data_IF_802485188490
#
_entry.id   IF_802485188490
#
_cell.length_a   1.000
_cell.length_b   1.000
_cell.length_c   1.000
_cell.angle_alpha   90.00
_cell.angle_beta   90.00
_cell.angle_gamma   90.00
#
_symmetry.space_group_name_H-M   'P 1'
#
loop_
_entity.id
_entity.type
_entity.pdbx_description
1 polymer ?
#
# COMPACT_ATOMS: atom_id res chain seq x y z
N UNK A 1 10.38 5.07 33.43
CA UNK A 1 10.95 5.25 34.94
C UNK A 1 9.96 5.83 35.72
N UNK A 2 8.80 4.36 36.89
CA UNK A 2 8.04 4.72 37.38
C UNK A 2 8.40 4.64 38.93
N UNK A 3 7.57 5.72 40.01
CA UNK A 3 7.94 6.26 41.01
C UNK A 3 6.85 5.97 41.71
N UNK A 4 6.90 5.62 42.91
CA UNK A 4 5.05 5.50 43.80
C UNK A 4 4.02 5.71 43.08
N UNK A 5 3.98 4.81 41.46
CA UNK A 5 2.92 4.94 40.85
C UNK A 5 3.32 6.51 39.49
N UNK A 6 3.71 7.28 39.63
CA UNK A 6 3.77 8.27 39.05
C UNK A 6 5.03 8.21 38.12
N UNK A 7 5.00 8.97 36.51
CA UNK A 7 5.52 8.97 35.43
C UNK A 7 6.66 10.02 35.91
N UNK A 8 8.19 9.90 35.81
CA UNK A 8 8.65 10.77 35.93
C UNK A 8 9.25 11.55 34.73
N UNK A 9 9.41 11.15 33.68
CA UNK A 9 9.49 11.45 32.10
C UNK A 9 8.21 11.53 31.40
N UNK A 10 7.82 12.87 31.02
CA UNK A 10 6.08 12.84 30.90
C UNK A 10 5.96 12.12 29.32
N UNK A 11 7.28 11.87 28.48
CA UNK A 11 6.78 11.28 27.23
C UNK A 11 7.53 9.54 26.93
N UNK A 12 7.55 8.63 28.20
CA UNK A 12 8.12 7.62 28.30
C UNK A 12 6.71 6.68 27.20
N UNK A 13 5.93 6.88 27.45
CA UNK A 13 4.75 5.87 26.98
C UNK A 13 5.11 6.70 25.32
N UNK A 14 4.97 7.40 24.35
CA UNK A 14 5.37 7.57 23.18
C UNK A 14 6.78 7.29 22.92
N UNK A 15 7.55 7.31 23.37
CA UNK A 15 9.07 6.90 23.67
C UNK A 15 9.00 4.99 23.29
N UNK A 16 8.34 4.48 24.05
CA UNK A 16 8.31 2.92 24.08
C UNK A 16 7.35 2.60 22.67
N UNK A 17 6.44 3.34 22.23
CA UNK A 17 5.42 3.44 21.13
C UNK A 17 6.44 3.75 19.59
N UNK A 18 7.18 5.24 19.59
CA UNK A 18 8.17 4.99 18.38
C UNK A 18 9.31 4.05 19.10
N UNK A 19 10.00 3.45 19.56
CA UNK A 19 10.52 2.37 19.68
C UNK A 19 9.66 1.44 19.13
N UNK A 20 9.02 0.65 19.07
CA UNK A 20 8.24 -0.40 18.91
C UNK A 20 7.43 -0.34 17.32
N UNK A 21 7.03 1.14 17.00
CA UNK A 21 7.52 1.34 15.68
C UNK A 21 8.81 1.18 14.67
N UNK A 22 9.60 1.45 15.36
CA UNK A 22 11.04 1.10 14.54
C UNK A 22 11.19 0.47 14.68
N UNK A 23 11.02 -0.92 15.14
CA UNK A 23 11.47 -2.10 15.57
C UNK A 23 10.43 -2.95 14.37
N UNK A 24 9.34 -2.42 14.61
CA UNK A 24 7.93 -3.13 13.57
C UNK A 24 8.61 -2.66 12.07
N UNK A 25 9.43 -1.22 11.49
CA UNK A 25 9.63 -0.72 10.37
C UNK A 25 11.07 -1.89 9.68
N UNK A 26 11.56 -2.24 10.90
CA UNK A 26 12.95 -2.97 11.02
C UNK A 26 12.61 -4.27 10.43
N UNK A 27 11.58 -5.32 10.40
CA UNK A 27 10.92 -6.41 10.78
C UNK A 27 11.05 -7.15 11.79
N UNK A 28 11.76 -6.36 12.80
CA UNK A 28 11.86 -6.86 14.25
C UNK A 28 10.76 -7.35 14.80
N UNK A 29 9.73 -8.07 14.63
CA UNK A 29 8.51 -8.19 14.77
C UNK A 29 8.44 -8.82 16.51
N UNK A 30 9.19 -9.98 16.99
CA UNK A 30 9.00 -9.93 18.35
C UNK A 30 9.59 -9.01 19.50
N UNK A 31 10.18 -7.98 19.23
CA UNK A 31 10.16 -6.90 20.59
C UNK A 31 9.16 -5.93 19.59
N UNK A 32 9.25 -5.70 18.76
CA UNK A 32 7.90 -4.95 18.24
C UNK A 32 6.52 -4.90 18.59
N UNK A 33 6.41 -6.53 18.77
CA UNK A 33 5.03 -7.04 19.47
C UNK A 33 4.94 -6.99 20.68
N UNK A 34 6.14 -7.10 21.58
CA UNK A 34 6.33 -7.20 23.05
C UNK A 34 6.14 -5.69 23.67
N UNK A 35 7.27 -4.96 23.28
CA UNK A 35 6.77 -3.57 23.44
C UNK A 35 5.55 -2.91 23.26
N UNK A 36 4.75 -2.91 21.68
CA UNK A 36 3.15 -2.92 21.80
C UNK A 36 2.70 -3.12 22.87
N UNK A 37 2.96 -4.74 23.11
CA UNK A 37 1.45 -5.28 24.30
C UNK A 37 2.22 -4.34 25.50
N UNK A 38 3.39 -4.68 26.06
CA UNK A 38 3.51 -3.37 27.07
C UNK A 38 3.04 -2.10 27.33
N UNK A 39 2.82 -1.44 26.17
CA UNK A 39 2.40 -0.15 25.87
C UNK A 39 0.77 -0.16 26.30
N UNK A 40 0.58 -1.07 25.92
CA UNK A 40 -1.33 -1.70 25.41
C UNK A 40 -1.96 -1.64 26.95
N UNK A 41 -1.01 -2.22 27.57
CA UNK A 41 -1.33 -3.36 29.12
C UNK A 41 -0.85 -1.95 30.21
N UNK A 42 -0.30 -1.57 29.80
CA UNK A 42 0.63 -0.75 30.94
C UNK A 42 0.11 1.09 30.87
N UNK A 43 -0.51 1.44 30.00
CA UNK A 43 -1.13 2.18 29.95
C UNK A 43 -3.12 2.15 29.11
N UNK A 44 -3.48 1.52 29.72
CA UNK A 44 -5.15 1.21 29.55
C UNK A 44 -6.05 1.94 29.64
N UNK A 45 -5.66 3.50 30.24
CA UNK A 45 -6.60 4.74 30.07
C UNK A 45 -5.91 5.68 29.90
N UNK A 46 -5.09 5.64 28.48
CA UNK A 46 -4.05 6.42 27.75
C UNK A 46 -4.62 6.19 26.20
N UNK A 47 -5.05 7.58 25.35
CA UNK A 47 -5.42 7.37 23.77
C UNK A 47 -4.18 6.58 23.50
N UNK A 48 -3.01 6.15 24.13
CA UNK A 48 -1.92 5.79 23.22
C UNK A 48 -2.22 3.98 23.50
N UNK A 49 -3.03 4.09 24.03
CA UNK A 49 -3.53 2.24 23.83
C UNK A 49 -3.90 1.92 23.02
N UNK A 50 -5.02 3.01 22.30
CA UNK A 50 -5.65 2.45 20.99
C UNK A 50 -4.90 2.22 19.86
N UNK A 51 -3.77 3.17 20.09
CA UNK A 51 -2.31 3.67 18.89
C UNK A 51 -1.68 2.03 18.76
N UNK A 52 -1.53 1.61 20.24
CA UNK A 52 -0.48 1.18 20.37
C UNK A 52 -1.53 -0.92 19.96
N UNK A 53 -2.77 -0.88 20.48
CA UNK A 53 -3.38 -1.75 20.06
C UNK A 53 -3.21 -2.03 18.52
N UNK A 54 -3.65 -0.77 17.49
CA UNK A 54 -3.79 -0.88 16.37
C UNK A 54 -2.10 -1.21 15.55
N UNK A 55 -0.93 -1.15 16.47
CA UNK A 55 0.35 -1.43 15.83
C UNK A 55 0.14 -2.94 16.00
N UNK A 56 -0.20 -3.21 17.43
CA UNK A 56 0.07 -4.85 17.27
C UNK A 56 -0.92 -5.47 17.02
N UNK A 57 -2.07 -5.33 16.18
CA UNK A 57 -2.71 -5.77 15.18
C UNK A 57 -1.91 -5.72 14.14
N UNK A 58 -1.20 -4.58 13.61
CA UNK A 58 -0.30 -4.99 12.22
C UNK A 58 0.42 -5.80 12.54
N UNK A 59 1.56 -6.04 13.54
CA UNK A 59 2.65 -6.32 13.93
C UNK A 59 1.62 -8.40 13.95
N UNK A 60 0.42 -8.54 14.45
CA UNK A 60 0.46 -10.15 14.10
C UNK A 60 -0.30 -10.35 12.63
N UNK A 61 -0.50 -9.46 11.92
CA UNK A 61 -0.74 -9.65 10.28
C UNK A 61 0.38 -10.02 9.48
N UNK A 62 1.70 -8.73 9.70
CA UNK A 62 2.52 -9.32 9.29
C UNK A 62 3.38 -10.89 9.80
N UNK A 63 2.86 -11.33 11.18
CA UNK A 63 3.51 -12.40 11.14
C UNK A 63 2.55 -13.53 11.12
N UNK A 64 0.95 -13.50 10.76
CA UNK A 64 -0.03 -14.26 10.14
C UNK A 64 -0.03 -14.70 11.10
N UNK A 65 -0.22 -14.33 12.37
CA UNK A 65 -1.25 -14.84 13.74
C UNK A 65 -2.80 -14.28 13.37
N UNK A 66 -3.03 -14.19 12.54
CA UNK A 66 -4.60 -13.70 11.72
C UNK A 66 -5.93 -13.50 12.98
N UNK A 67 -5.94 -14.88 13.88
CA UNK A 67 -6.98 -14.90 14.70
C UNK A 67 -6.78 -13.76 16.02
N UNK A 68 -5.60 -13.36 16.26
CA UNK A 68 -4.77 -12.54 17.26
C UNK A 68 -5.56 -10.84 16.50
N UNK A 69 -4.89 -10.70 15.51
CA UNK A 69 -4.83 -9.76 14.95
C UNK A 69 -6.51 -9.27 15.09
N UNK A 70 -7.34 -10.25 14.09
CA UNK A 70 -8.86 -10.11 14.14
C UNK A 70 -9.25 -9.68 15.62
N UNK A 71 -9.17 -10.34 16.52
CA UNK A 71 -9.69 -9.73 17.99
C UNK A 71 -9.56 -8.83 18.27
N UNK A 72 -8.17 -8.20 18.17
CA UNK A 72 -7.77 -6.14 18.23
C UNK A 72 -8.78 -5.60 17.25
N UNK A 73 -8.60 -6.21 15.85
CA UNK A 73 -9.60 -5.02 15.09
C UNK A 73 -10.77 -5.03 15.22
N UNK A 74 -11.12 -6.08 15.96
CA UNK A 74 -12.91 -6.02 16.40
C UNK A 74 -13.21 -4.93 17.45
N UNK A 75 -12.34 -5.50 18.56
CA UNK A 75 -12.10 -4.43 19.81
C UNK A 75 -12.18 -2.81 19.05
N UNK A 76 -11.13 -2.78 18.42
CA UNK A 76 -10.97 -1.16 17.79
C UNK A 76 -12.21 -0.90 17.04
N UNK A 77 -13.01 -1.59 16.62
CA UNK A 77 -13.84 -1.30 15.75
C UNK A 77 -15.27 -1.04 16.54
N UNK A 78 -15.70 -1.94 17.34
CA UNK A 78 -16.65 -1.65 18.76
C UNK A 78 -16.13 -0.41 19.17
N UNK A 79 -15.01 -0.25 19.77
CA UNK A 79 -14.44 0.89 20.65
C UNK A 79 -14.66 2.45 19.97
N UNK A 80 -14.02 2.38 18.15
CA UNK A 80 -14.13 3.65 17.71
C UNK A 80 -15.95 3.97 16.97
N UNK A 81 -16.68 3.03 17.08
CA UNK A 81 -18.63 3.24 17.29
C UNK A 81 -19.07 3.58 18.11
N UNK A 82 -18.26 3.65 19.39
CA UNK A 82 -18.81 3.97 20.72
C UNK A 82 -18.16 5.23 21.42
N UNK A 83 -17.00 5.62 21.06
CA UNK A 83 -16.01 6.37 21.63
C UNK A 83 -15.75 7.52 20.77
N UNK A 84 -16.53 8.67 20.80
CA UNK A 84 -15.97 9.60 19.98
C UNK A 84 -14.74 10.26 20.55
N UNK A 85 -13.86 10.09 21.28
CA UNK A 85 -12.82 10.46 21.90
C UNK A 85 -11.64 9.27 21.37
N UNK A 86 -11.99 8.27 20.74
CA UNK A 86 -10.82 7.83 19.87
C UNK A 86 -10.01 8.57 19.02
N UNK A 87 -8.51 7.86 19.37
CA UNK A 87 -7.38 9.02 18.72
C UNK A 87 -7.35 9.37 17.33
N UNK A 88 -7.21 10.43 16.82
CA UNK A 88 -7.36 10.48 15.44
C UNK A 88 -6.48 9.83 14.55
N UNK A 89 -5.11 9.40 15.26
CA UNK A 89 -4.13 8.67 14.28
C UNK A 89 -5.57 7.02 14.22
N UNK A 90 -5.68 6.55 14.97
CA UNK A 90 -6.70 4.80 14.76
C UNK A 90 -7.97 5.05 13.72
N UNK A 91 -8.89 6.29 14.25
CA UNK A 91 -9.72 6.93 13.46
C UNK A 91 -9.34 6.80 11.67
N UNK A 92 -8.28 7.19 11.95
CA UNK A 92 -7.90 7.54 10.07
C UNK A 92 -7.55 6.42 9.52
N UNK A 93 -6.65 5.23 10.33
CA UNK A 93 -5.91 4.45 10.04
C UNK A 93 -6.56 2.99 10.27
N UNK A 94 -7.50 2.87 11.20
CA UNK A 94 -8.26 1.67 11.30
C UNK A 94 -8.65 0.64 9.94
N UNK A 95 -9.32 1.79 9.12
CA UNK A 95 -10.10 1.49 7.84
C UNK A 95 -8.75 0.57 7.06
N UNK A 96 -7.30 1.05 7.04
CA UNK A 96 -6.16 0.66 6.45
C UNK A 96 -5.95 -0.40 6.48
N UNK A 97 -6.06 -0.81 7.76
CA UNK A 97 -5.04 -1.94 9.03
C UNK A 97 -6.70 -3.27 8.74
N UNK A 98 -7.82 -2.71 8.42
CA UNK A 98 -8.40 -3.77 7.97
C UNK A 98 -8.50 -4.51 6.47
N UNK A 99 -8.17 -3.29 5.54
CA UNK A 99 -7.60 -3.48 4.25
C UNK A 99 -6.86 -4.50 4.14
N UNK A 100 -5.27 -4.31 4.80
CA UNK A 100 -3.98 -4.95 5.10
C UNK A 100 -4.18 -6.26 5.39
N UNK A 101 -5.32 -6.84 6.21
CA UNK A 101 -5.38 -7.77 7.41
C UNK A 101 -6.41 -8.49 5.86
N UNK A 102 -7.24 -7.84 5.47
CA UNK A 102 -7.90 -8.97 4.59
C UNK A 102 -7.14 -9.05 3.69
N UNK A 103 -6.36 -8.63 2.78
CA UNK A 103 -5.28 -8.11 1.49
C UNK A 103 -4.70 -9.37 2.04
N UNK A 104 -3.97 -9.75 2.89
CA UNK A 104 -3.31 -10.60 3.35
C UNK A 104 -3.28 -12.74 3.35
N UNK A 105 -5.12 -11.60 3.71
CA UNK A 105 -5.67 -13.40 3.65
C UNK A 105 -6.76 -13.89 2.13
N UNK A 106 -6.08 -12.97 0.92
CA UNK A 106 -6.59 -12.86 -0.15
C UNK A 106 -8.30 -12.72 -0.39
N UNK A 107 -8.50 -11.97 0.58
CA UNK A 107 -10.66 -11.84 0.47
C UNK A 107 -10.72 -9.86 0.35
N UNK A 108 -10.44 -10.23 -1.22
CA UNK A 108 -10.41 -8.92 -1.92
C UNK A 108 -11.23 -8.28 -1.90
N UNK A 109 -12.77 -8.44 -1.88
CA UNK A 109 -14.05 -7.97 -1.89
C UNK A 109 -13.97 -7.24 -0.41
N UNK A 110 -13.75 -7.89 0.83
CA UNK A 110 -14.01 -7.36 2.00
C UNK A 110 -12.62 -6.52 2.02
N UNK A 111 -11.57 -6.27 1.66
CA UNK A 111 -10.18 -5.54 1.44
C UNK A 111 -10.89 -3.99 0.54
N UNK A 112 -11.38 -4.11 -0.49
CA UNK A 112 -11.71 -2.69 -1.21
C UNK A 112 -12.94 -1.93 -0.58
N UNK A 113 -13.91 -3.10 -0.23
CA UNK A 113 -14.54 -2.39 0.99
C UNK A 113 -14.31 -1.35 2.28
N UNK A 114 -13.58 -1.56 2.99
CA UNK A 114 -12.33 -1.22 3.72
C UNK A 114 -11.23 -0.15 3.23
N UNK A 115 -10.27 -0.31 1.79
CA UNK A 115 -10.01 0.62 1.13
C UNK A 115 -10.80 2.03 1.29
N UNK A 116 -11.78 1.64 0.55
CA UNK A 116 -12.86 2.56 -0.08
C UNK A 116 -13.17 3.58 1.18
N UNK A 117 -13.64 2.93 1.96
CA UNK A 117 -13.66 3.13 3.72
C UNK A 117 -12.52 4.42 3.82
N UNK A 118 -11.28 4.02 4.15
CA UNK A 118 -10.64 4.78 4.97
C UNK A 118 -10.24 5.97 3.62
N UNK A 119 -10.00 5.90 2.03
CA UNK A 119 -10.50 6.75 1.57
C UNK A 119 -11.53 7.87 1.77
N UNK A 120 -12.35 7.94 2.44
CA UNK A 120 -13.24 8.52 3.29
C UNK A 120 -12.73 9.41 4.18
N UNK A 121 -11.63 9.31 4.83
CA UNK A 121 -10.85 9.37 5.98
C UNK A 121 -10.12 10.66 5.80
N UNK A 122 -9.84 11.25 6.68
CA UNK A 122 -8.91 12.83 6.60
C UNK A 122 -7.37 11.80 6.44
N UNK A 123 -7.13 11.00 5.06
CA UNK A 123 -5.47 10.62 4.85
C UNK A 123 -4.73 12.01 4.82
N UNK A 124 -3.35 11.65 4.78
CA UNK A 124 -2.32 12.33 4.29
C UNK A 124 -2.43 11.81 2.54
N UNK A 125 -1.16 12.57 1.87
CA UNK A 125 -1.55 12.73 0.13
C UNK A 125 -0.69 11.15 -0.28
N UNK A 126 -0.02 11.11 0.84
CA UNK A 126 0.91 9.42 -0.12
C UNK A 126 0.24 8.83 0.47
N UNK A 127 -0.40 8.32 1.86
CA UNK A 127 -1.14 7.74 2.40
C UNK A 127 -2.48 7.60 1.40
N UNK A 128 -2.66 7.97 1.24
CA UNK A 128 -4.33 8.12 0.18
C UNK A 128 -4.12 7.28 -1.39
N UNK A 129 -2.51 8.05 -1.74
CA UNK A 129 -2.38 7.58 -2.71
C UNK A 129 -2.42 6.31 -3.16
N UNK A 130 -1.39 5.83 -2.25
CA UNK A 130 -1.19 4.48 -1.73
C UNK A 130 -2.32 3.44 -1.71
N UNK A 131 -3.01 3.92 -0.90
CA UNK A 131 -4.51 3.11 -1.05
C UNK A 131 -5.19 3.43 -2.55
N UNK A 132 -5.08 4.45 -3.08
CA UNK A 132 -5.71 4.26 -4.00
C UNK A 132 -5.10 3.36 -5.31
N UNK A 133 -3.81 3.21 -5.20
CA UNK A 133 -3.21 2.21 -5.90
C UNK A 133 -2.98 1.09 -5.63
N UNK A 134 -3.06 0.52 -4.55
CA UNK A 134 -3.79 -0.90 -4.06
C UNK A 134 -4.92 -1.27 -4.71
N UNK A 135 -5.89 -0.40 -4.32
CA UNK A 135 -7.55 -0.45 -5.03
C UNK A 135 -7.46 -1.12 -6.73
N UNK A 136 -6.46 0.08 -7.01
CA UNK A 136 -6.44 -0.19 -8.50
C UNK A 136 -5.56 -1.84 -8.77
N UNK A 137 -4.49 -2.02 -8.20
CA UNK A 137 -4.27 -3.48 -8.03
C UNK A 137 -5.42 -4.70 -7.74
N UNK A 138 -6.09 -4.25 -6.78
CA UNK A 138 -7.12 -5.37 -6.79
C UNK A 138 -7.79 -5.64 -7.56
N UNK A 139 -8.68 -4.77 -8.55
CA UNK A 139 -9.51 -4.39 -9.15
C UNK A 139 -8.49 -5.27 -10.98
N UNK A 140 -7.85 -4.42 -11.20
CA UNK A 140 -6.48 -5.49 -12.14
C UNK A 140 -7.17 -6.93 -11.73
N UNK A 141 -6.29 -7.45 -10.65
CA UNK A 141 -6.60 -8.65 -10.17
C UNK A 141 -7.98 -9.46 -10.11
N UNK A 142 -8.83 -8.86 -9.82
CA UNK A 142 -10.00 -9.46 -10.37
C UNK A 142 -10.62 -9.24 -12.21
N UNK A 143 -9.93 -8.52 -12.45
CA UNK A 143 -10.11 -8.19 -13.81
C UNK A 143 -11.52 -7.24 -14.42
N UNK A 144 -11.45 -6.60 -13.35
CA UNK A 144 -12.05 -5.23 -13.64
C UNK A 144 -10.92 -4.08 -14.09
N UNK A 145 -10.93 -4.46 -15.68
CA UNK A 145 -9.96 -3.20 -15.63
C UNK A 145 -10.08 -1.98 -15.95
N UNK A 146 -11.83 -1.52 -16.14
CA UNK A 146 -12.52 -0.17 -15.83
C UNK A 146 -12.57 0.51 -14.30
N UNK A 147 -12.72 -0.18 -13.26
CA UNK A 147 -12.55 0.23 -11.96
C UNK A 147 -10.91 0.32 -11.75
N UNK A 148 -9.85 -0.55 -12.45
CA UNK A 148 -8.53 -0.41 -12.33
C UNK A 148 -7.62 0.87 -13.13
N UNK A 149 -8.34 1.11 -14.06
CA UNK A 149 -7.94 2.41 -14.99
C UNK A 149 -8.48 3.84 -14.33
N UNK A 150 -9.54 3.81 -14.05
CA UNK A 150 -10.07 4.95 -13.08
C UNK A 150 -9.19 4.98 -11.79
N UNK A 151 -8.56 3.83 -10.76
CA UNK A 151 -7.70 4.15 -9.98
C UNK A 151 -6.33 4.59 -10.26
N UNK A 152 -5.95 4.10 -11.21
CA UNK A 152 -4.38 4.39 -11.72
C UNK A 152 -4.41 5.92 -12.18
N UNK A 153 -5.45 5.95 -13.28
CA UNK A 153 -5.17 7.45 -13.74
C UNK A 153 -5.49 8.66 -12.28
N UNK A 154 -6.39 7.98 -11.16
CA UNK A 154 -6.40 9.01 -10.07
C UNK A 154 -5.22 9.18 -9.71
N UNK A 155 -4.38 8.21 -9.17
CA UNK A 155 -3.21 8.33 -9.02
C UNK A 155 -2.08 9.12 -9.07
N UNK A 156 -2.31 9.12 -10.65
CA UNK A 156 -1.04 9.78 -11.83
C UNK A 156 -1.45 11.39 -11.81
N UNK A 157 -2.96 11.61 -11.40
CA UNK A 157 -3.35 12.75 -11.47
C UNK A 157 -2.77 13.43 -9.93
N UNK A 158 -3.04 13.00 -8.94
CA UNK A 158 -2.72 13.08 -7.84
C UNK A 158 -0.81 13.83 -7.73
N UNK A 159 0.03 13.14 -8.26
CA UNK A 159 1.33 14.17 -8.49
C UNK A 159 2.00 13.15 -7.42
N UNK A 160 1.95 11.81 -7.52
CA UNK A 160 3.39 11.55 -6.34
C UNK A 160 4.49 11.54 -6.94
N UNK A 161 5.23 10.43 -5.64
CA UNK A 161 6.54 10.34 -6.44
C UNK A 161 6.65 10.12 -7.59
N UNK A 162 8.16 9.92 -8.17
CA UNK A 162 8.48 9.39 -9.61
C UNK A 162 7.93 7.92 -9.63
N UNK A 163 8.49 7.16 -8.78
CA UNK A 163 8.16 5.54 -8.87
C UNK A 163 7.14 5.16 -8.63
N UNK A 164 6.06 5.62 -7.88
CA UNK A 164 4.62 5.64 -7.91
C UNK A 164 3.80 6.17 -8.94
N UNK A 165 4.16 7.09 -9.56
CA UNK A 165 3.79 7.58 -11.18
C UNK A 165 3.98 6.29 -12.25
N UNK A 166 5.49 5.91 -12.09
CA UNK A 166 5.72 5.28 -12.99
C UNK A 166 5.22 3.75 -12.63
N UNK A 167 5.58 3.15 -12.04
CA UNK A 167 4.34 1.86 -11.41
C UNK A 167 3.14 2.06 -11.67
N UNK A 168 2.14 2.96 -12.00
CA UNK A 168 1.19 3.75 -12.13
C UNK A 168 0.39 3.68 -13.47
N UNK A 169 1.36 3.76 -14.24
CA UNK A 169 1.51 3.92 -15.62
C UNK A 169 1.57 2.75 -16.59
N UNK A 170 2.77 1.64 -15.37
CA UNK A 170 3.27 0.71 -16.37
C UNK A 170 1.23 -0.14 -15.95
N UNK A 171 0.96 -0.15 -14.31
CA UNK A 171 -0.09 -0.87 -14.67
C UNK A 171 -1.58 -0.43 -15.44
N UNK A 172 -1.82 1.09 -15.48
CA UNK A 172 -3.00 1.49 -16.83
C UNK A 172 -2.72 1.01 -17.69
N UNK A 173 -1.45 1.12 -18.36
CA UNK A 173 -0.95 0.35 -19.75
C UNK A 173 -1.22 -0.98 -19.96
N UNK A 174 -1.48 -1.96 -18.95
CA UNK A 174 -2.07 -3.23 -18.49
C UNK A 174 -3.52 -3.71 -18.85
N UNK A 175 -4.17 -2.51 -17.96
CA UNK A 175 -5.91 -2.40 -17.74
C UNK A 175 -6.14 -1.91 -18.85
N UNK A 176 -5.89 -1.26 -20.15
CA UNK A 176 -6.58 -0.91 -21.31
C UNK A 176 -6.45 -1.54 -22.35
N UNK A 177 -8.00 -1.07 -22.18
CA UNK A 177 -8.40 -2.14 -23.49
C UNK A 177 -8.54 -1.49 -24.92
N UNK A 178 -8.64 -2.42 -25.92
CA UNK A 178 -7.77 -2.24 -27.35
C UNK A 178 -9.04 -0.84 -28.11
N UNK A 179 -9.28 0.38 -27.14
CA UNK A 179 -10.03 1.27 -27.77
C UNK A 179 -9.20 2.14 -28.46
N UNK A 180 -8.14 3.08 -27.51
CA UNK A 180 -7.60 4.21 -27.32
C UNK A 180 -5.92 3.63 -27.63
N UNK A 181 -5.26 3.04 -28.47
CA UNK A 181 -4.03 2.69 -28.32
C UNK A 181 -3.23 3.74 -28.73
N UNK A 182 -3.70 4.63 -29.29
CA UNK A 182 -2.38 6.00 -29.53
C UNK A 182 -2.53 6.60 -28.33
N UNK A 183 -3.15 7.05 -27.52
CA UNK A 183 -2.79 7.33 -25.47
C UNK A 183 -1.77 6.64 -25.17
N UNK A 184 -2.29 5.66 -24.85
CA UNK A 184 -1.45 4.28 -24.30
C UNK A 184 0.62 4.57 -24.66
N UNK A 185 0.22 4.18 -26.09
CA UNK A 185 1.98 4.26 -26.93
C UNK A 185 1.97 5.63 -26.79
N UNK A 186 1.55 7.04 -26.60
CA UNK A 186 2.12 8.59 -26.65
C UNK A 186 2.65 8.59 -25.31
N UNK A 187 1.97 7.93 -24.16
CA UNK A 187 2.32 7.62 -22.77
C UNK A 187 3.86 7.25 -22.64
N UNK A 188 4.11 5.96 -23.24
CA UNK A 188 5.03 4.60 -23.27
C UNK A 188 6.06 5.68 -23.76
N UNK A 189 6.12 6.19 -25.00
CA UNK A 189 7.24 7.04 -25.47
C UNK A 189 7.42 8.19 -24.73
N UNK A 190 6.63 8.65 -23.94
CA UNK A 190 6.80 9.92 -22.90
C UNK A 190 7.34 9.46 -22.16
N UNK A 191 7.63 8.58 -21.57
CA UNK A 191 8.36 7.34 -20.61
C UNK A 191 9.92 7.62 -21.12
N UNK A 192 9.79 7.00 -21.89
CA UNK A 192 10.91 6.14 -22.91
C UNK A 192 12.50 7.55 -23.23
N UNK A 193 11.64 8.90 -23.22
CA UNK A 193 11.86 10.01 -23.33
C UNK A 193 12.62 10.70 -22.22
N UNK A 194 12.06 10.24 -21.12
CA UNK A 194 11.78 10.81 -19.67
C UNK A 194 13.95 10.27 -19.49
N UNK A 195 14.83 11.27 -18.87
CA UNK A 195 16.15 10.52 -18.80
C UNK A 195 16.14 10.00 -17.47
N UNK A 196 14.89 10.25 -16.49
CA UNK A 196 14.25 9.71 -15.35
C UNK A 196 14.45 8.26 -15.57
N UNK A 197 14.28 7.80 -16.51
CA UNK A 197 13.66 6.27 -16.89
C UNK A 197 15.17 5.67 -17.46
N UNK A 198 15.99 6.39 -17.93
CA UNK A 198 17.25 5.00 -18.28
C UNK A 198 17.08 3.98 -18.10
N UNK A 199 17.35 3.48 -16.32
CA UNK A 199 17.74 2.24 -16.22
C UNK A 199 16.43 1.29 -16.33
N UNK A 200 15.57 1.79 -16.54
CA UNK A 200 14.23 1.48 -16.80
C UNK A 200 13.71 1.34 -18.06
N UNK A 201 14.32 1.39 -19.00
CA UNK A 201 14.14 1.21 -20.31
C UNK A 201 13.28 0.17 -21.33
N UNK A 202 14.20 -1.07 -20.76
CA UNK A 202 13.82 -2.71 -20.45
C UNK A 202 12.41 -3.05 -20.53
N UNK A 203 12.08 -2.46 -19.45
CA UNK A 203 10.67 -2.49 -19.00
C UNK A 203 9.67 -1.82 -19.06
N UNK A 204 10.24 -0.73 -19.45
CA UNK A 204 8.97 0.21 -20.59
C UNK A 204 8.80 -0.82 -22.00
N UNK A 205 10.39 -1.14 -22.86
CA UNK A 205 9.76 -1.74 -24.02
C UNK A 205 9.46 -2.96 -23.62
N UNK A 206 9.30 -3.93 -22.45
CA UNK A 206 8.28 -5.08 -22.50
C UNK A 206 6.76 -4.93 -22.40
N UNK A 207 6.78 -3.68 -21.67
CA UNK A 207 5.39 -3.31 -21.40
C UNK A 207 4.66 -3.19 -22.74
N UNK A 208 5.34 -1.84 -23.87
CA UNK A 208 5.34 -1.77 -25.18
C UNK A 208 4.76 -3.21 -25.95
N UNK A 209 5.55 -4.28 -25.76
CA UNK A 209 5.09 -5.67 -26.24
C UNK A 209 3.99 -6.13 -26.17
N UNK A 210 3.95 -6.16 -24.52
CA UNK A 210 3.22 -7.06 -23.97
C UNK A 210 1.40 -5.80 -24.76
N UNK A 211 1.63 -4.82 -24.50
CA UNK A 211 0.70 -4.37 -25.42
C UNK A 211 0.19 -4.13 -26.76
N UNK A 212 1.26 -4.31 -27.74
CA UNK A 212 1.12 -4.66 -28.77
C UNK A 212 0.75 -5.86 -29.27
N UNK A 213 0.93 -7.20 -28.29
CA UNK A 213 0.56 -8.37 -28.74
C UNK A 213 -0.89 -8.68 -28.35
N UNK A 214 -0.88 -7.77 -27.02
CA UNK A 214 -2.91 -7.54 -26.49
C UNK A 214 -3.50 -7.11 -27.69
N UNK A 215 -2.77 -6.44 -28.78
CA UNK A 215 -3.41 -5.42 -29.65
C UNK A 215 -3.76 -6.21 -31.03
N UNK A 216 -3.26 -7.64 -30.97
CA UNK A 216 -2.43 -8.06 -31.95
C UNK A 216 -1.79 -7.85 -33.40
N UNK A 217 -0.80 -6.98 -32.99
CA UNK A 217 0.23 -6.99 -33.94
C UNK A 217 1.76 -7.55 -33.24
N UNK A 218 1.81 -8.45 -34.05
CA UNK A 218 3.09 -9.31 -33.62
C UNK A 218 4.72 -8.99 -33.54
N UNK A 219 4.38 -8.03 -35.14
CA UNK A 219 5.43 -7.56 -35.49
C UNK A 219 5.87 -6.94 -35.11
N UNK A 220 5.02 -5.75 -33.90
CA UNK A 220 5.61 -4.36 -33.21
C UNK A 220 5.56 -5.30 -32.15
N UNK A 221 5.06 -6.53 -31.47
CA UNK A 221 5.46 -7.25 -30.03
C UNK A 221 6.36 -7.79 -30.18
N UNK A 222 7.23 -8.03 -31.43
CA UNK A 222 8.72 -8.73 -31.52
C UNK A 222 9.79 -7.49 -31.55
N UNK A 223 9.16 -6.67 -32.35
CA UNK A 223 10.37 -5.09 -32.32
C UNK A 223 10.40 -4.74 -31.27
N UNK A 224 9.92 -4.76 -30.15
CA UNK A 224 9.33 -3.64 -28.74
C UNK A 224 10.27 -4.87 -27.81
N UNK A 225 9.91 -6.71 -27.53
CA UNK A 225 10.57 -7.58 -27.07
C UNK A 225 12.46 -7.16 -27.42
N UNK A 226 12.59 -7.50 -28.60
CA UNK A 226 14.36 -6.97 -29.04
C UNK A 226 14.89 -5.72 -28.46
N UNK A 227 13.89 -4.85 -28.24
CA UNK A 227 14.59 -3.18 -27.52
C UNK A 227 14.37 -3.84 -26.14
N UNK A 228 13.73 -4.29 -25.66
CA UNK A 228 13.67 -4.62 -24.04
C UNK A 228 15.02 -5.42 -24.03
N UNK A 229 15.15 -6.19 -25.06
CA UNK A 229 16.47 -7.01 -24.84
C UNK A 229 17.63 -6.23 -24.32
N UNK A 230 18.01 -5.50 -25.49
CA UNK A 230 19.15 -4.48 -25.64
C UNK A 230 19.06 -3.51 -25.18
N UNK A 231 18.67 -3.01 -24.26
CA UNK A 231 18.42 -2.16 -23.86
C UNK A 231 18.60 -2.55 -21.77
N UNK A 232 18.36 -3.78 -21.58
CA UNK A 232 18.23 -4.27 -20.41
C UNK A 232 19.53 -4.51 -20.07
N UNK A 233 20.43 -3.78 -18.89
CA UNK A 233 21.37 -3.74 -18.28
C UNK A 233 21.72 -5.05 -17.23
N UNK A 234 20.64 -6.11 -17.33
CA UNK A 234 20.87 -6.80 -16.18
C UNK A 234 20.21 -7.84 -16.85
N UNK A 235 20.99 -8.77 -17.79
CA UNK A 235 20.71 -10.07 -18.43
C UNK A 235 21.14 -11.38 -17.90
N UNK A 236 20.29 -11.85 -16.83
CA UNK A 236 20.77 -13.05 -16.38
C UNK A 236 20.78 -14.65 -17.51
N UNK A 237 20.46 -14.27 -18.26
CA UNK A 237 20.42 -15.18 -19.58
C UNK A 237 20.63 -14.97 -21.10
N UNK A 238 22.03 -14.29 -20.68
CA UNK A 238 23.36 -14.96 -21.61
C UNK A 238 23.83 -15.96 -21.30
#
# INVERSE_FOLDING_TARGET
MRFNGKEYVKWIDDSYLVMAQANFYKQEYIPARRTFDYVANSYRYSDIQHTANLWLAKTYIETKQYPKAEGLLQALIVENSQNDKMPKYVRNNLELVLADYYIKQKQYDSAVKYLKGALLKNLDKETRVRAMFILGQIYESQNDKKRATEQFEAVIKKHPNYEMTFEARMNLAKCHDSGDTSSIMKMFWKMLDDVKNIEYKDRIYFAMSEFALRNNNEDLGIKYLRSSVATSKTNPRQ
#
